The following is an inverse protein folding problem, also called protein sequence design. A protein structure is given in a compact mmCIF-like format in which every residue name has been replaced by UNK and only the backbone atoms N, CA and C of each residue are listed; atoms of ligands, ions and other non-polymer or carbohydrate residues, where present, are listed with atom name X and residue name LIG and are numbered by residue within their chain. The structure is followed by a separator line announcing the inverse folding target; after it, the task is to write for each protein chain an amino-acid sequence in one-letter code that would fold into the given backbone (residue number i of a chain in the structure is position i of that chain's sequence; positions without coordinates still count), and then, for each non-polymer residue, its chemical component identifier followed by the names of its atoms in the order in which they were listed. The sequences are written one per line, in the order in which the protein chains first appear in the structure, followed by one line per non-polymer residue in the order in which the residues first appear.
data_IF_247195631963
#
_entry.id   IF_247195631963
#
_cell.length_a   1.000
_cell.length_b   1.000
_cell.length_c   1.000
_cell.angle_alpha   90.00
_cell.angle_beta   90.00
_cell.angle_gamma   90.00
#
_symmetry.space_group_name_H-M   'P 1'
#
loop_
_entity.id
_entity.type
_entity.pdbx_description
1 polymer ?
#
# COMPACT_ATOMS: atom_id res chain seq x y z
N UNK A 1 -25.24 7.59 -3.79
CA UNK A 1 -24.79 7.15 -4.03
C UNK A 1 -23.75 6.64 -4.48
N UNK A 2 -22.56 6.35 -4.08
CA UNK A 2 -21.15 5.77 -4.58
C UNK A 2 -21.84 4.34 -5.33
N UNK A 3 -21.25 4.11 -6.92
CA UNK A 3 -21.74 3.05 -7.29
C UNK A 3 -20.47 2.35 -7.57
N UNK A 4 -20.34 1.44 -6.71
CA UNK A 4 -19.05 0.52 -6.89
C UNK A 4 -19.08 -0.28 -8.52
N UNK A 5 -18.28 0.52 -9.33
CA UNK A 5 -18.62 -0.37 -10.63
C UNK A 5 -17.72 -1.06 -10.72
N UNK A 6 -17.92 -2.30 -11.23
CA UNK A 6 -17.49 -3.26 -11.93
C UNK A 6 -15.94 -3.33 -11.99
N UNK A 7 -15.15 -4.62 -11.74
CA UNK A 7 -14.42 -5.00 -11.59
C UNK A 7 -13.83 -5.23 -13.17
N UNK A 8 -12.89 -4.89 -13.33
CA UNK A 8 -12.55 -5.33 -14.95
C UNK A 8 -12.05 -6.58 -14.87
N UNK A 9 -11.51 -7.30 -15.55
CA UNK A 9 -10.80 -8.84 -15.79
C UNK A 9 -9.76 -8.83 -15.05
N UNK A 10 -9.15 -7.65 -14.41
CA UNK A 10 -7.88 -7.15 -14.25
C UNK A 10 -8.24 -6.87 -12.26
N UNK A 11 -9.79 -6.95 -12.30
CA UNK A 11 -9.69 -6.78 -10.85
C UNK A 11 -9.94 -5.24 -10.19
N UNK A 12 -9.70 -4.08 -11.23
CA UNK A 12 -9.73 -3.25 -10.69
C UNK A 12 -11.60 -2.08 -10.09
N UNK A 13 -11.01 -2.31 -8.96
CA UNK A 13 -12.32 -1.27 -8.66
C UNK A 13 -12.47 0.11 -9.12
N UNK A 14 -13.56 0.65 -9.50
CA UNK A 14 -13.37 2.12 -10.15
C UNK A 14 -14.66 2.57 -9.02
N UNK A 15 -14.22 3.67 -8.51
CA UNK A 15 -15.27 4.78 -7.62
C UNK A 15 -15.62 5.60 -8.51
N UNK A 16 -17.22 5.72 -7.92
CA UNK A 16 -17.77 6.67 -8.58
C UNK A 16 -18.38 7.48 -7.14
N UNK A 17 -18.73 8.98 -7.32
CA UNK A 17 -19.80 9.68 -6.21
C UNK A 17 -18.88 9.68 -5.26
N UNK A 18 -20.10 9.50 -3.62
CA UNK A 18 -19.65 9.58 -2.18
C UNK A 18 -20.02 8.03 -1.68
N UNK A 19 -19.20 7.10 -1.27
CA UNK A 19 -19.24 6.32 -0.48
C UNK A 19 -20.74 6.31 0.90
N UNK A 20 -21.41 5.51 0.96
CA UNK A 20 -22.32 5.68 2.02
C UNK A 20 -22.30 5.13 3.47
N UNK A 21 -20.78 4.11 2.78
CA UNK A 21 -20.35 3.13 3.73
C UNK A 21 -21.04 1.74 3.70
N UNK A 22 -22.13 1.60 2.49
CA UNK A 22 -22.51 -0.09 2.46
C UNK A 22 -21.97 -0.50 1.47
N UNK A 23 -21.88 -1.75 2.00
CA UNK A 23 -21.04 -2.88 1.03
C UNK A 23 -22.07 -3.93 0.32
N UNK A 24 -21.99 -3.45 -1.66
CA UNK A 24 -22.50 -4.37 -2.70
C UNK A 24 -21.94 -5.79 -2.19
N UNK A 25 -23.27 -6.70 -2.84
CA UNK A 25 -22.73 -8.23 -2.85
C UNK A 25 -21.40 -8.60 -3.37
N UNK A 26 -21.21 -9.74 -2.10
CA UNK A 26 -19.82 -10.04 -2.44
C UNK A 26 -19.37 -10.15 -3.95
N UNK A 27 -18.23 -9.66 -4.54
CA UNK A 27 -17.47 -10.32 -5.80
C UNK A 27 -16.39 -10.31 -5.66
N UNK A 28 -15.63 -11.35 -6.64
CA UNK A 28 -14.27 -11.53 -6.71
C UNK A 28 -13.29 -9.99 -6.66
N UNK A 29 -12.40 -9.80 -6.15
CA UNK A 29 -11.35 -8.72 -6.13
C UNK A 29 -10.40 -8.86 -5.88
N UNK A 30 -8.97 -8.38 -6.49
CA UNK A 30 -7.66 -8.30 -6.16
C UNK A 30 -7.00 -7.04 -5.13
N UNK A 31 -8.18 -6.31 -4.58
CA UNK A 31 -8.01 -5.16 -4.18
C UNK A 31 -7.41 -5.66 -2.45
N UNK A 32 -5.83 -4.77 -1.90
CA UNK A 32 -5.29 -5.39 -1.02
C UNK A 32 -5.79 -4.91 0.12
N UNK A 33 -7.04 -3.31 0.05
CA UNK A 33 -7.47 -2.99 0.96
C UNK A 33 -8.96 -3.94 2.03
N UNK A 34 -9.72 -4.35 0.53
CA UNK A 34 -10.75 -5.29 1.14
C UNK A 34 -10.28 -6.49 1.11
N UNK A 35 -9.38 -7.26 0.37
CA UNK A 35 -8.45 -8.35 0.86
C UNK A 35 -8.24 -8.60 2.31
N UNK A 36 -7.64 -7.44 2.98
CA UNK A 36 -7.32 -7.49 4.34
C UNK A 36 -8.29 -6.86 4.61
N UNK A 37 -9.51 -6.46 4.35
CA UNK A 37 -10.81 -6.12 5.59
C UNK A 37 -11.19 -7.87 5.40
N UNK A 38 -11.76 -8.38 4.20
CA UNK A 38 -12.33 -9.53 4.32
C UNK A 38 -11.84 -10.56 5.50
N UNK A 39 -10.17 -10.40 5.59
CA UNK A 39 -9.40 -11.16 6.33
C UNK A 39 -9.30 -10.90 7.74
N UNK A 40 -9.85 -9.79 7.96
CA UNK A 40 -9.73 -9.16 9.23
C UNK A 40 -11.17 -9.56 10.17
N UNK A 41 -12.45 -9.60 8.90
CA UNK A 41 -13.72 -9.59 9.61
C UNK A 41 -14.41 -11.36 9.36
N UNK A 42 -13.97 -12.05 8.44
CA UNK A 42 -14.54 -13.28 8.85
C UNK A 42 -14.41 -14.50 9.65
N UNK A 43 -15.10 -14.73 10.43
CA UNK A 43 -15.14 -15.54 11.86
C UNK A 43 -14.45 -17.01 11.05
N UNK A 44 -14.62 -17.64 10.15
CA UNK A 44 -14.37 -19.07 9.54
C UNK A 44 -12.76 -18.99 9.21
N UNK A 45 -12.18 -18.01 8.49
CA UNK A 45 -11.08 -18.34 7.80
C UNK A 45 -10.45 -16.76 8.33
N UNK A 46 -10.83 -16.08 8.99
CA UNK A 46 -10.36 -14.39 9.01
C UNK A 46 -9.75 -14.65 11.03
N UNK A 47 -9.47 -13.23 10.84
CA UNK A 47 -9.21 -13.18 12.38
C UNK A 47 -10.67 -12.79 13.08
N UNK A 48 -11.92 -12.74 12.58
CA UNK A 48 -12.90 -12.43 13.48
C UNK A 48 -13.24 -11.07 14.37
N UNK A 49 -12.54 -10.02 13.50
CA UNK A 49 -12.70 -8.93 14.17
C UNK A 49 -13.99 -8.05 13.93
N UNK A 50 -14.92 -7.66 15.06
CA UNK A 50 -15.92 -7.13 14.77
C UNK A 50 -15.93 -5.78 13.49
N UNK A 51 -16.75 -5.78 13.10
CA UNK A 51 -17.01 -4.26 11.68
C UNK A 51 -16.99 -3.17 12.59
N UNK A 52 -17.05 -2.99 13.59
CA UNK A 52 -17.40 -1.82 14.56
C UNK A 52 -15.68 -1.58 15.01
N UNK A 53 -15.07 -2.10 14.91
CA UNK A 53 -13.38 -2.17 15.40
C UNK A 53 -12.66 -1.48 14.16
N UNK A 54 -13.22 -1.47 13.34
CA UNK A 54 -12.63 -0.83 11.95
C UNK A 54 -12.93 0.35 11.43
N UNK A 55 -12.31 0.82 11.50
CA UNK A 55 -13.01 2.42 10.27
C UNK A 55 -12.87 2.20 8.67
N UNK A 56 -13.73 1.78 8.44
CA UNK A 56 -14.62 1.30 6.73
C UNK A 56 -14.09 2.68 6.06
N UNK A 57 -14.03 3.67 6.04
CA UNK A 57 -13.49 4.50 5.21
C UNK A 57 -11.78 4.53 5.37
N UNK A 58 -11.39 4.24 6.09
CA UNK A 58 -9.72 4.36 6.24
C UNK A 58 -9.68 3.04 5.19
N UNK A 59 -9.94 1.53 4.94
CA UNK A 59 -9.83 1.19 4.51
C UNK A 59 -10.61 1.53 2.70
N UNK A 60 -11.73 2.39 2.92
CA UNK A 60 -12.33 3.02 1.05
C UNK A 60 -10.73 3.97 0.54
N UNK A 61 -10.14 4.53 1.45
CA UNK A 61 -9.32 5.48 1.70
C UNK A 61 -8.27 4.75 0.69
N UNK A 62 -7.52 3.53 1.34
CA UNK A 62 -6.81 3.05 0.75
C UNK A 62 -7.02 2.56 -0.25
N UNK A 63 -8.11 1.84 -0.68
CA UNK A 63 -8.35 1.07 -1.74
C UNK A 63 -8.46 2.45 -2.78
N UNK A 64 -9.08 3.21 -3.04
CA UNK A 64 -8.95 4.40 -3.90
C UNK A 64 -7.75 4.77 -4.49
N UNK A 65 -6.63 4.52 -3.44
CA UNK A 65 -5.27 4.91 -3.77
C UNK A 65 -4.61 3.67 -4.29
N UNK A 66 -5.16 2.40 -4.30
CA UNK A 66 -4.37 1.22 -4.28
C UNK A 66 -4.73 0.85 -6.03
N UNK A 67 -6.29 1.63 -6.38
CA UNK A 67 -7.00 1.29 -7.32
C UNK A 67 -6.83 2.39 -8.54
N UNK A 68 -5.72 3.46 -7.85
CA UNK A 68 -5.20 4.89 -8.97
C UNK A 68 -4.33 3.90 -10.26
N UNK A 69 -4.79 3.88 -11.58
CA UNK A 69 -3.72 3.25 -12.68
C UNK A 69 -2.79 4.11 -12.46
N UNK A 70 -1.42 3.57 -12.80
CA UNK A 70 -0.26 3.83 -12.81
C UNK A 70 -0.26 2.93 -14.47
N UNK A 71 1.54 3.85 -15.03
CA UNK A 71 1.94 3.09 -16.39
C UNK A 71 2.28 1.31 -15.91
N UNK A 72 1.97 0.69 -16.76
CA UNK A 72 2.41 -0.77 -16.54
C UNK A 72 4.02 -1.23 -17.85
N UNK A 73 4.60 0.19 -17.78
CA UNK A 73 5.62 0.14 -18.57
C UNK A 73 6.08 -0.68 -20.16
N UNK A 74 4.54 -1.34 -20.54
CA UNK A 74 3.76 -1.89 -21.77
C UNK A 74 3.24 -0.88 -22.28
N UNK A 75 3.38 0.35 -22.04
CA UNK A 75 2.10 1.25 -23.03
C UNK A 75 0.83 1.31 -22.49
N UNK A 76 0.57 0.45 -21.60
CA UNK A 76 -0.61 0.43 -20.77
C UNK A 76 -0.84 0.76 -19.77
N UNK A 77 -2.13 0.05 -18.78
CA UNK A 77 -1.98 0.64 -17.37
C UNK A 77 -2.63 -0.35 -16.91
N UNK A 78 -2.24 -0.25 -15.26
CA UNK A 78 -2.80 -1.04 -14.30
C UNK A 78 -3.04 -0.38 -12.94
N UNK A 79 -3.52 -1.43 -11.74
CA UNK A 79 -3.35 -0.91 -10.68
C UNK A 79 -2.36 -0.73 -9.62
N UNK A 80 -2.39 0.42 -8.69
CA UNK A 80 -1.37 0.55 -8.72
C UNK A 80 -0.52 -0.50 -7.39
N UNK A 81 -1.40 -1.31 -6.74
CA UNK A 81 -1.21 -1.86 -6.17
C UNK A 81 -2.41 -3.07 -6.26
N UNK A 82 -1.98 -4.73 -6.11
CA UNK A 82 -3.29 -5.95 -6.43
C UNK A 82 -2.40 -6.69 -5.40
N UNK A 83 -3.19 -7.34 -4.54
CA UNK A 83 -2.90 -8.49 -3.87
C UNK A 83 -3.96 -10.12 -5.17
N UNK A 84 -2.66 -10.83 -5.00
CA UNK A 84 -3.01 -11.82 -5.47
C UNK A 84 -2.07 -13.05 -4.41
N UNK A 85 -2.93 -13.78 -3.42
CA UNK A 85 -1.92 -14.34 -2.06
C UNK A 85 -2.48 -15.56 -1.92
N UNK A 86 -1.79 -16.80 -1.88
CA UNK A 86 -2.42 -17.62 -1.44
C UNK A 86 -1.97 -17.96 0.04
N UNK A 87 -2.77 -18.05 1.13
CA UNK A 87 -2.58 -18.45 2.27
C UNK A 87 -2.61 -20.01 2.76
N UNK A 88 -1.91 -20.49 2.38
CA UNK A 88 -1.77 -22.39 2.64
C UNK A 88 -1.80 -22.95 4.02
N UNK A 89 -1.19 -21.56 4.75
CA UNK A 89 0.14 -22.24 6.30
C UNK A 89 -1.23 -21.75 7.59
N UNK A 90 -1.01 -21.73 8.41
CA UNK A 90 -1.40 -21.34 9.56
C UNK A 90 -0.71 -20.46 9.58
N UNK A 91 -0.64 -18.79 9.94
CA UNK A 91 0.42 -17.77 10.62
C UNK A 91 -0.21 -16.96 11.43
N UNK A 92 0.22 -16.61 11.88
CA UNK A 92 0.02 -15.95 13.58
C UNK A 92 -1.13 -14.44 12.71
N UNK A 93 -2.24 -14.03 13.18
CA UNK A 93 -2.67 -13.02 12.44
C UNK A 93 -2.31 -11.59 12.47
N UNK A 94 -1.15 -11.30 13.36
CA UNK A 94 -0.42 -10.28 13.20
C UNK A 94 0.35 -10.30 12.07
N UNK A 95 1.36 -11.46 11.93
CA UNK A 95 2.20 -11.00 10.96
C UNK A 95 1.29 -11.30 9.42
N UNK A 96 0.65 -11.55 9.48
CA UNK A 96 -0.55 -11.84 8.04
C UNK A 96 -1.07 -10.23 8.02
N UNK A 97 -1.19 -9.72 9.02
CA UNK A 97 -2.15 -8.27 8.91
C UNK A 97 -0.74 -7.40 8.46
N UNK A 98 0.53 -7.54 8.60
CA UNK A 98 1.87 -6.84 8.55
C UNK A 98 1.83 -7.54 7.21
N UNK A 99 2.20 -8.90 6.38
CA UNK A 99 2.27 -8.84 5.33
C UNK A 99 1.26 -8.52 4.26
N UNK A 100 0.16 -8.47 4.53
CA UNK A 100 -0.89 -7.45 3.52
C UNK A 100 -0.94 -6.03 3.40
N UNK A 101 -0.61 -5.41 4.97
CA UNK A 101 -0.16 -3.92 4.87
C UNK A 101 0.59 -3.54 4.22
N UNK A 102 1.95 -4.60 4.35
CA UNK A 102 3.33 -3.85 3.25
C UNK A 102 2.57 -3.58 1.25
N UNK A 103 1.65 -4.99 1.20
CA UNK A 103 1.42 -4.85 -0.20
C UNK A 103 1.24 -3.30 -0.80
N UNK A 104 -0.06 -2.51 0.24
CA UNK A 104 -0.06 -1.20 0.03
C UNK A 104 0.78 -0.01 0.84
N UNK A 105 2.18 -0.44 0.95
CA UNK A 105 2.56 0.27 1.88
C UNK A 105 2.65 0.57 3.13
N UNK A 106 1.35 -0.15 3.60
CA UNK A 106 0.77 0.34 4.63
C UNK A 106 1.40 -0.20 5.99
N UNK A 107 1.27 0.52 7.02
CA UNK A 107 1.40 0.41 8.41
C UNK A 107 -0.11 0.04 9.34
N UNK A 108 0.25 -0.98 10.19
CA UNK A 108 -1.01 -1.13 10.66
C UNK A 108 -0.52 -1.26 12.47
N UNK A 109 -0.95 -0.86 13.15
CA UNK A 109 -1.23 -0.77 14.65
C UNK A 109 -2.44 -0.99 15.49
N UNK A 110 -2.20 -1.30 16.26
CA UNK A 110 -3.55 -1.78 17.40
C UNK A 110 -3.75 -0.70 18.23
N UNK A 111 -4.83 0.50 18.73
CA UNK A 111 -4.65 1.62 19.69
C UNK A 111 -5.90 1.84 19.51
N UNK A 112 -6.35 2.38 20.71
CA UNK A 112 -7.60 2.88 21.14
C UNK A 112 -9.19 2.05 20.61
N UNK A 113 -8.48 0.39 20.79
CA UNK A 113 -9.67 -0.64 20.97
C UNK A 113 -9.82 -0.90 19.53
N UNK A 114 -8.81 0.13 18.72
CA UNK A 114 -9.57 -0.40 17.11
C UNK A 114 -8.39 -0.28 16.43
N UNK A 115 -8.41 -1.57 15.57
CA UNK A 115 -7.27 -1.53 14.19
C UNK A 115 -6.97 0.04 13.11
N UNK A 116 -5.91 0.56 13.59
CA UNK A 116 -5.65 1.84 12.25
C UNK A 116 -4.38 1.44 11.19
N UNK A 117 -4.82 1.94 10.03
CA UNK A 117 -3.95 1.72 8.95
C UNK A 117 -3.61 2.99 8.58
N UNK A 118 -2.46 2.85 8.35
CA UNK A 118 -2.22 4.32 7.60
C UNK A 118 -1.17 3.54 6.35
N UNK A 119 -1.14 4.37 5.09
CA UNK A 119 -0.54 4.25 4.31
C UNK A 119 0.61 5.56 3.80
N UNK A 120 1.85 4.89 3.59
CA UNK A 120 3.10 5.80 3.02
C UNK A 120 2.61 5.92 1.75
N UNK A 121 1.90 7.80 1.30
CA UNK A 121 1.53 7.92 0.20
C UNK A 121 2.00 9.52 0.25
N UNK A 122 1.42 10.18 -1.45
CA UNK A 122 2.30 11.51 -1.22
C UNK A 122 0.88 12.44 -0.44
N UNK A 123 1.17 13.12 0.50
CA UNK A 123 0.22 14.16 1.05
C UNK A 123 0.44 15.29 0.79
N UNK A 124 -0.11 16.38 1.46
CA UNK A 124 0.18 18.14 1.25
C UNK A 124 0.57 18.01 3.09
N UNK A 125 1.26 19.13 3.25
CA UNK A 125 1.90 19.44 4.42
C UNK A 125 0.91 19.47 5.54
N UNK A 126 1.03 18.29 6.47
CA UNK A 126 -0.10 18.57 7.26
C UNK A 126 0.45 19.76 8.30
N UNK A 127 1.53 20.04 8.79
CA UNK A 127 2.02 21.09 10.00
C UNK A 127 3.45 21.68 9.22
N UNK A 128 3.38 22.69 9.75
CA UNK A 128 4.82 23.38 9.62
C UNK A 128 5.83 23.66 11.05
N UNK A 129 7.06 23.26 11.02
CA UNK A 129 7.59 23.58 11.79
C UNK A 129 8.52 24.95 12.14
N UNK A 130 8.08 25.63 12.85
CA UNK A 130 9.31 26.88 12.98
C UNK A 130 9.66 26.76 14.37
N UNK A 131 11.06 27.86 14.61
CA UNK A 131 11.69 28.11 16.15
C UNK A 131 10.39 28.30 17.45
N UNK A 132 9.09 28.81 16.63
CA UNK A 132 8.08 29.23 17.65
C UNK A 132 7.66 28.07 18.22
N UNK A 133 7.64 27.44 17.50
CA UNK A 133 6.68 25.75 18.23
C UNK A 133 7.36 24.44 18.13
N UNK A 134 8.85 24.77 18.43
CA UNK A 134 9.75 23.84 18.80
C UNK A 134 10.53 24.16 19.87
N UNK A 135 10.85 23.09 20.98
CA UNK A 135 11.57 22.94 22.00
C UNK A 135 12.95 23.53 21.99
N UNK A 136 13.06 25.04 22.40
CA UNK A 136 13.94 25.82 22.43
C UNK A 136 14.20 26.37 20.96
N UNK A 137 13.09 26.31 20.16
CA UNK A 137 13.13 27.04 18.73
C UNK A 137 14.82 26.27 18.13
N UNK A 138 15.42 25.53 18.61
CA UNK A 138 17.02 24.60 17.91
C UNK A 138 16.43 23.50 17.38
N UNK A 139 17.03 23.65 15.89
CA UNK A 139 16.61 22.22 14.61
C UNK A 139 18.17 22.00 14.84
N UNK A 140 18.39 20.40 14.97
CA UNK A 140 19.15 20.03 14.98
C UNK A 140 19.78 19.20 13.70
N UNK A 141 20.28 19.09 12.84
CA UNK A 141 20.50 18.26 11.39
C UNK A 141 21.97 17.61 11.96
N UNK A 142 21.55 16.23 10.40
CA UNK A 142 22.60 15.34 10.88
C UNK A 142 22.60 15.17 9.15
N UNK A 143 23.56 14.70 8.24
CA UNK A 143 23.49 14.18 7.09
C UNK A 143 23.98 12.66 7.19
N UNK A 144 23.55 12.37 6.26
CA UNK A 144 24.24 10.58 6.09
C UNK A 144 25.29 10.53 4.74
N UNK A 145 26.17 9.81 5.10
CA UNK A 145 27.48 9.48 3.73
C UNK A 145 27.00 9.49 2.79
N UNK A 146 27.48 9.62 1.70
CA UNK A 146 27.13 9.46 0.51
C UNK A 146 27.39 7.91 0.08
N UNK A 147 27.73 6.98 0.55
CA UNK A 147 27.68 5.68 0.37
C UNK A 147 26.80 5.26 0.89
N UNK A 148 26.06 5.76 1.69
CA UNK A 148 24.61 5.09 2.12
C UNK A 148 23.85 5.57 1.03
N UNK A 149 23.51 6.34 0.04
CA UNK A 149 22.43 6.53 -0.60
C UNK A 149 22.83 6.08 -1.72
N UNK A 150 21.78 4.84 -1.99
CA UNK A 150 21.85 4.29 -3.36
C UNK A 150 20.68 5.41 -4.14
N UNK A 151 21.60 5.36 -5.71
CA UNK A 151 21.17 6.01 -6.23
C UNK A 151 20.16 4.67 -7.50
N UNK A 152 20.43 3.65 -7.67
CA UNK A 152 19.71 2.49 -8.31
C UNK A 152 19.18 1.52 -7.08
N UNK A 153 18.57 0.56 -7.91
CA UNK A 153 17.87 -0.36 -7.16
C UNK A 153 17.50 -1.85 -7.90
N UNK A 154 17.87 -2.72 -7.97
CA UNK A 154 17.65 -3.96 -8.36
C UNK A 154 16.54 -4.51 -7.50
N UNK A 155 15.02 -4.89 -8.47
CA UNK A 155 13.84 -5.12 -8.09
C UNK A 155 13.98 -6.91 -8.55
N UNK A 156 13.55 -7.75 -7.91
CA UNK A 156 13.33 -9.04 -8.67
C UNK A 156 11.60 -9.43 -8.18
N UNK A 157 10.92 -9.83 -8.91
CA UNK A 157 9.97 -10.37 -9.04
C UNK A 157 9.48 -11.12 -10.30
N UNK A 158 8.24 -12.16 -9.63
CA UNK A 158 7.77 -12.77 -10.77
C UNK A 158 6.94 -12.26 -11.71
N UNK A 159 7.40 -12.90 -12.69
CA UNK A 159 6.57 -12.66 -13.96
C UNK A 159 5.38 -13.41 -14.32
N UNK A 160 4.28 -12.30 -14.23
CA UNK A 160 3.24 -13.51 -14.84
C UNK A 160 2.73 -13.42 -16.41
N UNK A 161 3.42 -12.86 -17.09
CA UNK A 161 3.67 -13.34 -18.43
C UNK A 161 4.76 -14.52 -18.38
N UNK A 162 5.58 -14.68 -18.40
CA UNK A 162 6.75 -16.01 -18.48
C UNK A 162 6.34 -17.07 -17.38
N UNK A 163 5.00 -17.53 -17.04
CA UNK A 163 4.49 -17.84 -15.89
C UNK A 163 4.74 -18.14 -14.39
N UNK A 164 5.57 -16.97 -13.96
CA UNK A 164 5.95 -16.58 -12.72
C UNK A 164 7.45 -17.24 -12.29
N UNK A 165 8.42 -17.18 -13.28
CA UNK A 165 9.79 -16.82 -13.26
C UNK A 165 10.06 -15.42 -12.93
N UNK A 166 11.10 -15.45 -12.29
CA UNK A 166 11.74 -14.66 -11.66
C UNK A 166 12.28 -13.64 -12.55
N UNK A 167 11.90 -12.39 -12.62
CA UNK A 167 12.38 -11.50 -13.45
C UNK A 167 13.11 -10.38 -12.92
N UNK A 168 13.58 -9.90 -13.23
CA UNK A 168 14.87 -9.01 -12.70
C UNK A 168 14.80 -7.18 -13.32
N UNK A 169 14.45 -6.19 -12.87
CA UNK A 169 14.28 -4.53 -13.41
C UNK A 169 15.09 -3.88 -12.46
N UNK A 170 15.98 -3.28 -13.23
CA UNK A 170 17.00 -2.16 -12.42
C UNK A 170 16.20 -1.14 -12.41
N UNK A 171 15.75 -0.22 -11.39
CA UNK A 171 15.58 1.29 -11.61
C UNK A 171 16.53 2.14 -10.44
N UNK A 172 16.68 3.40 -11.70
CA UNK A 172 17.52 4.33 -11.46
C UNK A 172 17.03 6.02 -10.95
N UNK A 173 17.54 7.11 -10.28
CA UNK A 173 17.07 7.70 -10.36
C UNK A 173 18.13 8.74 -10.97
N UNK A 174 17.47 9.34 -12.03
CA UNK A 174 18.76 9.81 -12.61
C UNK A 174 19.53 11.49 -12.65
N UNK A 175 18.67 12.16 -11.41
CA UNK A 175 19.40 13.07 -10.89
C UNK A 175 20.74 13.19 -10.01
N UNK A 176 19.64 11.60 -9.02
CA UNK A 176 20.77 10.97 -8.26
C UNK A 176 22.44 10.33 -8.66
N UNK A 177 22.28 9.61 -9.86
CA UNK A 177 23.12 9.26 -10.34
C UNK A 177 23.94 10.28 -11.04
N UNK A 178 23.06 11.07 -11.62
CA UNK A 178 24.46 12.36 -12.13
C UNK A 178 24.88 12.98 -10.64
N UNK A 179 24.48 13.10 -9.40
CA UNK A 179 25.26 14.01 -8.44
C UNK A 179 25.83 13.08 -7.93
N UNK A 180 26.04 11.78 -7.42
CA UNK A 180 26.13 11.43 -6.47
C UNK A 180 27.18 9.90 -7.59
N UNK A 181 26.91 9.44 -8.65
CA UNK A 181 27.62 8.31 -9.26
C UNK A 181 26.49 6.89 -9.18
N UNK A 182 26.89 5.82 -9.74
CA UNK A 182 25.72 4.68 -9.67
C UNK A 182 26.05 3.86 -7.94
N UNK A 183 25.24 4.14 -7.23
CA UNK A 183 25.23 3.44 -5.85
C UNK A 183 23.99 2.21 -5.89
N UNK A 184 23.82 1.25 -6.13
CA UNK A 184 23.33 0.16 -6.72
C UNK A 184 22.57 -0.53 -4.96
N UNK A 185 21.55 -1.19 -4.86
CA UNK A 185 20.94 -1.89 -4.03
C UNK A 185 20.22 -3.32 -4.22
N UNK A 186 20.86 -3.98 -3.94
CA UNK A 186 20.36 -5.77 -4.28
C UNK A 186 19.20 -5.51 -2.83
#
# INVERSE_FOLDING_TARGET
NATVATTTHLGLITYSGVWDGTFAAATWTNDPAWCLWDLLTNDRYGAGIPESSLDRYDFFAISQYCNTLVDDGKGGQEPRFSCNLLINQRKEVYNVIQEMSSIFRGISYYGAGSLVLLQDKPSDAQYTLGPANVVDGVFSYSGSSVRSRHTCATVAYQNYDEKGEVAFESVETADAVAKYGVNNKE
#
